data_IF_538219056365
#
_entry.id   IF_538219056365
#
_cell.length_a   1.000
_cell.length_b   1.000
_cell.length_c   1.000
_cell.angle_alpha   90.00
_cell.angle_beta   90.00
_cell.angle_gamma   90.00
#
_symmetry.space_group_name_H-M   'P 1'
#
loop_
_entity.id
_entity.type
_entity.pdbx_description
1 polymer ?
#
# COMPACT_ATOMS: atom_id res chain seq x y z
N UNK A 1 -13.66 -4.15 10.83
CA UNK A 1 -14.56 -3.10 10.37
C UNK A 1 -15.12 -1.66 10.56
N UNK A 2 -14.46 -0.99 11.30
CA UNK A 2 -14.33 -0.04 12.04
C UNK A 2 -13.75 0.93 11.26
N UNK A 3 -12.27 0.86 10.25
CA UNK A 3 -11.50 1.60 9.64
C UNK A 3 -11.80 2.35 8.51
N UNK A 4 -13.00 1.94 7.88
CA UNK A 4 -13.35 2.30 6.23
C UNK A 4 -14.56 3.33 7.06
N UNK A 5 -14.67 3.59 7.64
CA UNK A 5 -16.38 4.51 8.30
C UNK A 5 -15.53 6.05 7.99
N UNK A 6 -14.33 6.28 8.65
CA UNK A 6 -14.04 7.46 8.94
C UNK A 6 -13.13 8.02 7.82
N UNK A 7 -12.98 7.44 6.44
CA UNK A 7 -12.45 8.01 5.61
C UNK A 7 -13.63 9.08 4.79
N UNK A 8 -15.06 7.94 4.89
CA UNK A 8 -16.15 8.41 4.35
C UNK A 8 -16.85 9.47 4.53
N UNK A 9 -16.43 10.51 6.35
CA UNK A 9 -17.08 11.39 6.47
C UNK A 9 -16.66 12.71 5.60
N UNK A 10 -15.59 12.09 5.06
CA UNK A 10 -14.35 13.29 4.53
C UNK A 10 -15.24 13.35 2.67
N UNK A 11 -15.54 12.29 2.51
CA UNK A 11 -16.17 12.53 1.29
C UNK A 11 -17.31 12.93 1.08
N UNK A 12 -18.23 12.48 1.80
CA UNK A 12 -19.78 12.97 2.42
C UNK A 12 -19.48 13.97 2.66
N UNK A 13 -18.27 15.32 3.18
CA UNK A 13 -18.52 16.49 3.26
C UNK A 13 -18.18 17.04 2.33
N UNK A 14 -17.41 16.69 0.95
CA UNK A 14 -17.55 17.29 -0.47
C UNK A 14 -18.72 17.43 -1.16
N UNK A 15 -20.09 16.84 -0.61
CA UNK A 15 -21.19 17.00 -1.03
C UNK A 15 -22.17 18.11 -0.23
N UNK A 16 -21.74 18.73 0.99
CA UNK A 16 -22.44 19.18 1.74
C UNK A 16 -22.02 20.71 1.80
N UNK A 17 -21.75 21.55 0.44
CA UNK A 17 -21.59 22.91 0.19
C UNK A 17 -22.52 23.84 0.68
N UNK A 18 -23.06 23.84 1.96
CA UNK A 18 -23.85 25.05 2.44
C UNK A 18 -23.89 25.08 3.84
N UNK A 19 -23.10 24.82 4.59
CA UNK A 19 -22.74 25.03 5.89
C UNK A 19 -21.39 25.53 6.07
N UNK A 20 -20.97 26.51 5.07
CA UNK A 20 -19.55 26.68 4.53
C UNK A 20 -18.71 27.34 5.58
N UNK A 21 -19.52 28.57 6.81
CA UNK A 21 -18.96 29.57 6.83
C UNK A 21 -18.25 29.34 8.48
N UNK A 22 -18.89 28.63 9.21
CA UNK A 22 -18.45 28.27 10.81
C UNK A 22 -17.69 26.84 10.93
N UNK A 23 -18.15 26.28 10.21
CA UNK A 23 -17.01 24.67 10.46
C UNK A 23 -15.88 24.56 9.50
N UNK A 24 -15.59 25.95 8.85
CA UNK A 24 -14.49 26.00 8.19
C UNK A 24 -12.93 26.49 9.25
N UNK A 25 -13.75 27.22 9.78
CA UNK A 25 -12.41 27.39 10.82
C UNK A 25 -11.72 26.57 11.62
N UNK A 26 -12.69 25.76 11.98
CA UNK A 26 -11.67 24.31 12.75
C UNK A 26 -11.80 23.10 11.55
N UNK A 27 -11.66 22.91 10.21
CA UNK A 27 -11.56 22.09 9.39
C UNK A 27 -9.85 21.71 8.98
N UNK A 28 -9.07 22.96 9.33
CA UNK A 28 -8.09 22.69 8.96
C UNK A 28 -6.76 21.92 10.51
N UNK A 29 -7.43 22.28 11.66
CA UNK A 29 -7.51 22.00 12.62
C UNK A 29 -7.53 20.06 12.64
N UNK A 30 -8.89 19.84 12.27
CA UNK A 30 -9.37 18.38 12.63
C UNK A 30 -8.73 17.99 11.34
N UNK A 31 -8.08 18.33 10.28
CA UNK A 31 -7.12 17.84 9.31
C UNK A 31 -6.01 17.62 9.58
N UNK A 32 -5.70 18.47 10.45
CA UNK A 32 -4.24 18.36 11.03
C UNK A 32 -4.01 16.98 11.98
N UNK A 33 -5.08 17.11 12.89
CA UNK A 33 -5.07 15.88 13.72
C UNK A 33 -5.07 14.95 13.36
N UNK A 34 -6.30 14.46 12.17
CA UNK A 34 -6.31 13.69 11.47
C UNK A 34 -5.29 13.14 10.50
N UNK A 35 -4.24 13.73 10.26
CA UNK A 35 -2.87 14.16 9.61
C UNK A 35 -2.22 13.23 10.58
N UNK A 36 -2.05 13.91 12.36
CA UNK A 36 -0.75 13.22 13.24
C UNK A 36 -1.50 11.81 13.49
N UNK A 37 -2.67 11.37 13.64
CA UNK A 37 -3.28 10.35 13.51
C UNK A 37 -2.69 9.56 12.51
N UNK A 38 -3.09 9.68 11.15
CA UNK A 38 -2.63 8.69 10.00
C UNK A 38 -0.65 8.65 10.09
N UNK A 39 -0.22 9.24 10.73
CA UNK A 39 1.33 9.56 10.60
C UNK A 39 1.50 8.45 12.22
N UNK A 40 1.48 8.41 12.67
CA UNK A 40 1.66 7.52 14.25
C UNK A 40 1.15 6.05 13.78
N UNK A 41 -0.20 5.98 12.91
CA UNK A 41 -0.90 4.58 12.50
C UNK A 41 0.36 4.27 11.21
N UNK A 42 1.23 5.14 10.64
CA UNK A 42 2.07 4.45 9.75
C UNK A 42 3.28 4.21 10.04
N UNK A 43 3.94 4.95 11.70
CA UNK A 43 4.85 4.33 12.30
C UNK A 43 4.67 3.12 12.76
N UNK A 44 3.35 2.97 13.10
CA UNK A 44 3.65 1.74 14.11
C UNK A 44 3.08 0.06 13.16
N UNK A 45 2.98 0.69 11.93
CA UNK A 45 2.85 -0.04 10.39
C UNK A 45 4.16 -0.64 10.16
N UNK A 46 5.07 0.88 9.89
CA UNK A 46 6.64 0.64 9.28
C UNK A 46 7.22 -0.35 10.76
N UNK A 47 7.26 -0.06 12.18
CA UNK A 47 7.87 -0.95 13.24
C UNK A 47 7.26 -2.40 12.58
N UNK A 48 5.72 -2.44 12.89
CA UNK A 48 5.64 -4.14 12.69
C UNK A 48 5.89 -4.89 11.46
N UNK A 49 5.98 -4.15 10.45
CA UNK A 49 6.88 -4.50 9.18
C UNK A 49 8.38 -5.11 9.18
N UNK A 50 9.12 -4.34 9.77
CA UNK A 50 10.34 -4.47 10.27
C UNK A 50 10.02 -5.70 11.28
N UNK A 51 9.50 -5.43 11.96
CA UNK A 51 9.49 -7.16 13.32
C UNK A 51 9.17 -8.00 12.34
N UNK A 52 8.39 -8.02 11.71
CA UNK A 52 7.92 -9.31 10.59
C UNK A 52 9.27 -9.84 9.66
N UNK A 53 9.47 -8.88 8.97
CA UNK A 53 11.14 -9.32 8.51
C UNK A 53 12.07 -9.97 9.21
N UNK A 54 12.56 -9.40 10.39
CA UNK A 54 13.75 -10.21 11.11
C UNK A 54 13.47 -11.54 11.71
N UNK A 55 11.93 -11.51 11.92
CA UNK A 55 11.14 -13.06 11.90
C UNK A 55 11.48 -13.74 10.67
N UNK A 56 10.76 -13.87 9.87
CA UNK A 56 11.12 -14.19 8.42
C UNK A 56 12.40 -14.49 8.13
N UNK A 57 13.55 -13.74 8.24
CA UNK A 57 14.95 -13.60 7.95
C UNK A 57 15.73 -14.48 9.01
N UNK A 58 15.02 -14.60 10.40
CA UNK A 58 15.35 -15.82 11.53
C UNK A 58 15.50 -17.25 10.98
N UNK A 59 13.66 -17.23 10.42
CA UNK A 59 13.20 -18.38 10.09
C UNK A 59 14.02 -18.85 8.58
N UNK A 60 14.68 -18.24 7.94
CA UNK A 60 15.24 -18.49 6.76
C UNK A 60 16.47 -18.96 7.22
N UNK A 61 17.21 -18.56 8.39
CA UNK A 61 18.24 -18.96 8.62
C UNK A 61 18.14 -20.31 9.66
N UNK A 62 17.11 -20.66 10.20
CA UNK A 62 16.81 -22.23 10.69
C UNK A 62 16.52 -22.92 9.30
N UNK A 63 15.96 -22.72 8.44
CA UNK A 63 15.83 -23.57 7.20
C UNK A 63 16.94 -24.12 6.85
N UNK A 64 17.62 -22.64 6.31
CA UNK A 64 18.90 -22.90 5.87
C UNK A 64 20.14 -23.76 6.78
N UNK A 65 20.31 -23.71 8.04
CA UNK A 65 21.13 -24.45 9.33
C UNK A 65 20.81 -25.62 8.65
N UNK A 66 19.25 -25.98 9.23
CA UNK A 66 18.62 -27.40 9.30
C UNK A 66 18.97 -28.13 8.18
N UNK A 67 18.71 -27.62 7.13
CA UNK A 67 18.93 -28.47 5.28
C UNK A 67 20.73 -28.53 5.35
N UNK A 68 21.76 -27.75 5.97
CA UNK A 68 23.52 -27.69 6.25
C UNK A 68 23.57 -29.31 6.90
N UNK A 69 22.69 -29.17 8.04
CA UNK A 69 22.95 -29.99 9.15
C UNK A 69 22.27 -31.16 8.94
N UNK A 70 21.10 -31.58 7.90
CA UNK A 70 21.09 -33.17 7.04
C UNK A 70 22.09 -33.47 6.38
N UNK A 71 22.59 -32.21 5.22
CA UNK A 71 23.57 -32.62 4.31
C UNK A 71 24.90 -33.45 4.88
N UNK A 72 25.18 -32.24 6.37
CA UNK A 72 26.12 -32.88 6.56
C UNK A 72 26.45 -34.36 7.46
N UNK A 73 24.87 -34.84 8.22
CA UNK A 73 24.81 -35.85 8.73
C UNK A 73 24.70 -36.87 7.77
N UNK A 74 24.17 -36.70 6.21
CA UNK A 74 24.59 -37.84 5.16
C UNK A 74 25.53 -37.87 4.51
N UNK A 75 26.73 -37.01 4.75
CA UNK A 75 28.02 -37.48 4.81
C UNK A 75 28.25 -38.42 5.73
N UNK A 76 28.07 -37.94 7.06
CA UNK A 76 28.59 -38.86 8.46
C UNK A 76 27.93 -39.85 7.66
N UNK A 77 26.42 -40.59 7.24
CA UNK A 77 26.68 -42.02 7.04
C UNK A 77 26.87 -42.66 5.99
N UNK A 78 27.24 -41.86 5.22
CA UNK A 78 28.00 -42.64 4.14
C UNK A 78 28.98 -42.97 4.38
N UNK A 79 29.85 -42.19 5.24
CA UNK A 79 31.33 -42.53 6.05
C UNK A 79 31.11 -43.60 7.03
N UNK A 80 30.00 -43.83 7.55
CA UNK A 80 30.03 -44.98 8.68
C UNK A 80 29.85 -46.12 7.83
N UNK A 81 28.82 -46.16 6.63
CA UNK A 81 28.90 -46.77 5.80
C UNK A 81 30.60 -47.69 4.97
N UNK A 82 30.96 -46.92 4.61
CA UNK A 82 31.90 -47.04 3.83
C UNK A 82 33.07 -47.93 5.07
N UNK A 83 33.07 -47.36 6.46
CA UNK A 83 33.85 -48.13 7.37
C UNK A 83 33.19 -49.77 8.46
N UNK A 84 31.90 -49.81 7.28
CA UNK A 84 31.54 -51.15 7.77
C UNK A 84 30.91 -50.50 9.07
N UNK A 85 30.41 -49.61 9.68
CA UNK A 85 29.78 -49.68 10.72
C UNK A 85 27.79 -49.27 10.83
N UNK A 86 27.28 -50.40 9.80
CA UNK A 86 26.44 -50.42 9.43
C UNK A 86 25.09 -50.07 11.00
N UNK A 87 24.92 -50.86 11.96
CA UNK A 87 24.05 -49.89 13.01
C UNK A 87 24.42 -48.81 13.31
N UNK A 88 25.31 -47.83 13.34
CA UNK A 88 25.65 -46.41 13.75
C UNK A 88 24.93 -45.89 12.49
N UNK A 89 25.28 -46.41 11.24
CA UNK A 89 24.65 -45.64 9.88
C UNK A 89 23.60 -45.19 9.94
N UNK A 90 22.12 -46.41 10.15
CA UNK A 90 21.05 -46.80 10.27
C UNK A 90 20.86 -46.01 11.77
N UNK A 91 21.28 -45.85 12.76
CA UNK A 91 21.62 -44.76 13.61
C UNK A 91 20.43 -42.91 12.94
N UNK A 92 22.05 -42.98 12.18
CA UNK A 92 22.24 -41.50 11.36
C UNK A 92 20.80 -41.42 10.25
N UNK A 93 20.58 -42.72 9.85
CA UNK A 93 19.57 -42.37 8.66
C UNK A 93 18.10 -42.02 9.46
N UNK A 94 18.27 -42.45 10.91
CA UNK A 94 16.47 -42.43 11.47
C UNK A 94 16.97 -40.74 11.78
N UNK A 95 17.97 -40.27 12.01
CA UNK A 95 17.76 -39.19 12.53
C UNK A 95 18.07 -38.10 11.49
N UNK A 96 18.43 -38.30 9.88
CA UNK A 96 18.19 -37.68 9.05
C UNK A 96 16.80 -37.53 8.63
N UNK A 97 16.08 -38.91 8.72
CA UNK A 97 14.89 -38.89 8.30
C UNK A 97 13.55 -37.81 9.07
N UNK A 98 14.02 -37.66 10.37
CA UNK A 98 13.41 -36.76 11.05
C UNK A 98 13.23 -35.52 10.79
N UNK A 99 14.95 -35.17 10.79
CA UNK A 99 15.57 -33.88 10.53
C UNK A 99 14.28 -33.48 8.79
N UNK A 100 14.63 -34.34 8.03
CA UNK A 100 13.67 -34.11 6.48
C UNK A 100 12.16 -33.94 7.12
N UNK A 101 11.65 -34.91 7.79
CA UNK A 101 10.29 -34.68 8.17
C UNK A 101 9.72 -33.37 8.32
N UNK A 102 10.92 -32.53 9.10
CA UNK A 102 10.45 -31.06 9.97
C UNK A 102 11.19 -29.82 9.39
N UNK A 103 11.66 -30.43 7.44
CA UNK A 103 12.08 -29.25 7.24
C UNK A 103 10.94 -28.78 6.02
N UNK A 104 10.05 -29.67 5.61
CA UNK A 104 8.74 -29.05 4.67
C UNK A 104 7.66 -28.12 5.94
N UNK A 105 7.70 -28.20 7.31
CA UNK A 105 6.78 -27.57 8.06
C UNK A 105 7.61 -26.00 8.35
N UNK A 106 9.08 -26.29 8.47
CA UNK A 106 9.72 -24.81 8.45
C UNK A 106 9.84 -23.61 7.31
N UNK A 107 9.57 -24.74 6.13
CA UNK A 107 9.37 -24.33 4.55
C UNK A 107 7.91 -23.53 4.44
N UNK A 108 6.86 -24.16 4.98
CA UNK A 108 5.51 -23.95 5.28
C UNK A 108 5.00 -22.62 6.08
N UNK A 109 5.60 -22.69 7.11
CA UNK A 109 5.91 -21.90 8.16
C UNK A 109 6.44 -20.35 6.91
N UNK A 110 7.55 -20.28 6.72
CA UNK A 110 8.25 -19.68 6.30
C UNK A 110 7.30 -18.84 4.82
N UNK A 111 7.05 -19.53 4.13
CA UNK A 111 6.27 -19.27 3.12
C UNK A 111 5.02 -18.72 3.51
N UNK A 112 4.10 -18.72 4.99
CA UNK A 112 3.09 -17.92 5.44
C UNK A 112 4.01 -16.62 6.16
N UNK A 113 5.00 -16.89 6.32
CA UNK A 113 5.19 -15.14 7.38
C UNK A 113 5.81 -14.55 5.87
N UNK A 114 6.21 -14.63 4.99
CA UNK A 114 6.89 -14.36 3.77
C UNK A 114 5.57 -13.37 3.11
N UNK A 115 4.40 -14.26 2.82
CA UNK A 115 3.05 -13.71 2.38
C UNK A 115 2.46 -12.36 3.33
N UNK A 116 2.33 -12.98 4.50
CA UNK A 116 2.13 -12.22 5.83
C UNK A 116 3.23 -10.66 5.64
N UNK A 117 4.74 -11.13 5.63
CA UNK A 117 5.46 -9.51 5.02
C UNK A 117 5.05 -8.74 4.23
N UNK A 118 4.88 -9.32 2.86
CA UNK A 118 4.07 -8.30 2.20
C UNK A 118 3.14 -8.36 1.89
N UNK A 119 1.85 -8.54 2.65
CA UNK A 119 0.55 -8.30 2.94
C UNK A 119 0.35 -6.98 3.73
N UNK A 120 1.78 -7.02 4.80
CA UNK A 120 2.06 -5.88 5.93
C UNK A 120 2.35 -4.86 4.93
N UNK A 121 3.67 -4.89 4.13
CA UNK A 121 4.21 -3.91 2.98
C UNK A 121 3.47 -3.07 2.31
N UNK A 122 2.25 -3.96 1.36
CA UNK A 122 1.21 -3.48 0.54
C UNK A 122 0.57 -2.28 1.85
N UNK A 123 -0.23 -2.82 3.16
CA UNK A 123 -0.49 -1.76 3.94
C UNK A 123 -0.17 -1.02 3.93
N UNK A 124 1.54 -0.92 4.29
CA UNK A 124 2.14 0.31 5.12
C UNK A 124 2.31 1.09 3.62
N UNK A 125 2.29 0.81 2.48
CA UNK A 125 2.50 1.49 1.21
C UNK A 125 0.84 2.87 0.54
N UNK A 126 0.44 1.72 1.30
CA UNK A 126 -1.43 2.02 1.35
C UNK A 126 -1.07 3.68 2.28
N UNK A 127 -0.77 3.54 3.42
CA UNK A 127 -0.78 4.11 4.14
C UNK A 127 -0.02 5.29 4.10
N UNK A 128 1.30 5.45 3.43
CA UNK A 128 2.18 6.30 3.21
C UNK A 128 1.47 6.92 1.94
N UNK A 129 0.67 6.70 1.02
CA UNK A 129 0.34 7.24 0.32
C UNK A 129 -1.19 8.09 0.83
N UNK A 130 -1.75 7.38 1.08
CA UNK A 130 -2.71 8.24 2.77
C UNK A 130 -2.17 9.41 3.09
N UNK A 131 -1.02 9.00 3.43
CA UNK A 131 -0.23 10.80 4.51
C UNK A 131 0.19 11.41 3.66
N UNK A 132 0.31 11.13 2.64
CA UNK A 132 1.44 11.90 1.35
C UNK A 132 0.19 12.77 0.87
N UNK A 133 -1.28 12.40 0.29
CA UNK A 133 -2.19 13.09 0.01
C UNK A 133 -3.24 13.89 1.23
N UNK A 134 -3.28 13.09 2.39
CA UNK A 134 -3.55 14.12 3.44
C UNK A 134 -2.60 15.37 3.53
N UNK A 135 -1.27 15.34 3.86
CA UNK A 135 -0.21 16.23 3.82
C UNK A 135 -0.51 17.88 2.37
N UNK A 136 -1.12 16.76 1.52
CA UNK A 136 -0.96 17.73 0.41
C UNK A 136 -2.53 18.83 0.16
N UNK A 137 -3.64 17.61 0.66
CA UNK A 137 -4.85 18.61 0.97
C UNK A 137 -4.87 19.38 2.19
N UNK A 138 -4.26 18.86 3.72
CA UNK A 138 -3.86 19.89 4.22
C UNK A 138 -3.31 21.56 3.90
N UNK A 139 -2.19 21.41 2.99
CA UNK A 139 -1.71 22.63 2.01
C UNK A 139 -2.37 23.50 1.71
N UNK A 140 -3.06 22.46 0.39
CA UNK A 140 -4.57 23.35 0.07
C UNK A 140 -4.98 24.47 0.68
N UNK A 141 -5.96 23.53 2.13
CA UNK A 141 -6.66 23.75 2.94
C UNK A 141 -6.02 25.64 3.54
N UNK A 142 -5.11 25.13 3.78
CA UNK A 142 -4.08 26.17 4.44
C UNK A 142 -3.86 27.29 3.46
N UNK A 143 -3.69 26.92 2.13
CA UNK A 143 -3.45 28.13 1.42
C UNK A 143 -4.67 29.14 1.04
N UNK A 144 -5.59 28.15 1.10
CA UNK A 144 -7.01 28.68 0.55
C UNK A 144 -7.58 30.17 1.69
N UNK A 145 -7.13 29.01 3.05
CA UNK A 145 -7.46 30.10 4.13
C UNK A 145 -6.95 31.24 3.97
N UNK A 146 -5.41 31.06 3.65
CA UNK A 146 -4.77 31.95 4.02
C UNK A 146 -5.28 33.12 2.19
N UNK A 147 -5.43 32.81 0.88
CA UNK A 147 -6.10 33.88 0.09
C UNK A 147 -7.53 33.93 0.83
N UNK A 148 -8.34 33.61 1.19
CA UNK A 148 -9.74 33.71 2.01
C UNK A 148 -9.28 35.08 2.56
N UNK A 149 -8.64 34.59 3.83
CA UNK A 149 -7.92 35.54 4.85
C UNK A 149 -7.27 37.51 4.65
N UNK A 150 -6.49 36.82 3.14
CA UNK A 150 -6.12 37.86 2.63
C UNK A 150 -7.03 38.91 1.64
N UNK A 151 -8.55 38.42 1.02
CA UNK A 151 -9.33 39.08 0.19
C UNK A 151 -9.88 39.13 1.20
N UNK A 152 -10.40 38.90 2.56
CA UNK A 152 -11.29 39.98 3.65
C UNK A 152 -10.56 40.69 4.11
N UNK A 153 -8.72 41.07 4.16
CA UNK A 153 -7.82 42.46 4.64
C UNK A 153 -8.04 42.91 3.71
N UNK A 154 -8.25 42.53 2.15
CA UNK A 154 -7.99 43.61 1.54
C UNK A 154 -9.81 44.54 0.91
N UNK A 155 -10.40 44.18 1.63
CA UNK A 155 -12.07 44.32 1.58
C UNK A 155 -12.47 44.86 2.50
N UNK A 156 -11.56 45.35 3.47
CA UNK A 156 -11.80 45.59 4.74
C UNK A 156 -10.64 47.34 4.76
N UNK A 157 -9.95 46.71 3.92
CA UNK A 157 -9.25 48.54 3.95
C UNK A 157 -9.97 49.41 3.18
N UNK A 158 -10.30 50.22 3.65
CA UNK A 158 -11.26 51.54 2.67
C UNK A 158 -10.10 52.27 1.61
N UNK A 159 -9.88 51.62 0.67
CA UNK A 159 -9.35 51.93 -0.55
C UNK A 159 -10.10 53.13 -1.77
N UNK A 160 -10.24 54.05 -1.11
CA UNK A 160 -10.52 55.48 -1.85
C UNK A 160 -10.10 54.64 -3.43
N UNK A 161 -10.90 54.88 -4.41
CA UNK A 161 -10.47 54.98 -6.03
C UNK A 161 -10.63 53.50 -6.71
N UNK A 162 -11.91 52.80 -5.96
CA UNK A 162 -11.81 51.58 -6.47
C UNK A 162 -12.67 51.05 -7.82
N UNK A 163 -11.90 51.61 -8.70
CA UNK A 163 -12.17 51.03 -10.24
C UNK A 163 -11.58 49.92 -10.83
N UNK A 164 -10.44 50.73 -10.62
CA UNK A 164 -9.14 49.64 -11.72
C UNK A 164 -8.45 48.09 -10.98
N UNK A 165 -8.48 48.05 -9.74
CA UNK A 165 -8.68 46.78 -8.92
C UNK A 165 -9.10 45.94 -8.89
N UNK A 166 -10.50 46.25 -9.05
CA UNK A 166 -11.83 45.11 -8.82
C UNK A 166 -11.82 44.62 -10.22
N UNK A 167 -11.92 45.50 -11.45
CA UNK A 167 -12.03 45.06 -12.81
C UNK A 167 -10.92 44.24 -12.72
N UNK A 168 -9.31 44.56 -12.48
CA UNK A 168 -8.72 43.75 -12.45
C UNK A 168 -8.30 42.19 -11.94
N UNK A 169 -8.98 42.22 -10.61
CA UNK A 169 -9.75 41.37 -9.68
C UNK A 169 -10.69 40.56 -10.46
N UNK A 170 -11.90 40.94 -10.80
CA UNK A 170 -13.53 40.46 -11.61
C UNK A 170 -12.39 39.60 -13.29
N UNK A 171 -11.47 40.56 -14.00
CA UNK A 171 -10.63 39.69 -14.85
C UNK A 171 -9.59 38.71 -14.21
N UNK A 172 -8.93 38.70 -13.20
CA UNK A 172 -7.95 37.61 -13.30
C UNK A 172 -9.23 36.07 -12.58
N UNK A 173 -10.32 36.61 -11.86
CA UNK A 173 -11.01 35.18 -10.96
C UNK A 173 -12.11 34.50 -12.70
N UNK A 174 -12.52 35.14 -13.52
CA UNK A 174 -12.76 35.11 -14.65
C UNK A 174 -11.70 34.24 -15.52
N UNK A 175 -10.39 34.55 -15.35
CA UNK A 175 -9.25 33.75 -16.22
C UNK A 175 -8.83 32.02 -15.32
N UNK A 176 -8.92 32.27 -13.88
CA UNK A 176 -8.96 31.36 -13.04
C UNK A 176 -10.25 30.88 -13.20
N UNK A 177 -11.83 31.22 -13.16
CA UNK A 177 -12.51 29.96 -13.22
C UNK A 177 -12.42 29.65 -14.95
N UNK A 178 -12.33 29.84 -15.71
CA UNK A 178 -12.14 29.46 -17.52
C UNK A 178 -11.08 28.70 -17.45
N UNK A 179 -9.61 28.60 -16.35
CA UNK A 179 -8.87 27.62 -16.44
C UNK A 179 -9.52 26.61 -15.25
N UNK A 180 -10.12 26.72 -14.90
CA UNK A 180 -10.75 25.94 -13.80
C UNK A 180 -12.08 24.99 -14.43
N UNK A 181 -12.49 25.61 -15.00
CA UNK A 181 -13.94 24.64 -16.21
C UNK A 181 -12.62 24.09 -17.41
N UNK A 182 -12.01 24.90 -18.11
CA UNK A 182 -10.98 24.29 -19.03
C UNK A 182 -10.13 22.67 -18.05
N UNK A 183 -9.65 23.02 -16.93
CA UNK A 183 -9.04 21.91 -16.72
C UNK A 183 -9.97 20.13 -16.23
N UNK A 184 -11.19 21.11 -15.42
CA UNK A 184 -12.62 20.32 -15.42
C UNK A 184 -12.90 19.20 -16.82
N UNK A 185 -13.43 20.16 -17.88
CA UNK A 185 -13.60 19.87 -18.96
C UNK A 185 -11.94 18.58 -19.59
N UNK A 186 -11.01 18.72 -19.31
CA UNK A 186 -9.83 18.39 -19.74
C UNK A 186 -10.09 17.49 -19.57
N UNK A 187 -10.19 16.85 -17.62
CA UNK A 187 -10.76 15.94 -17.05
C UNK A 187 -11.69 14.86 -17.26
N UNK A 188 -12.88 15.48 -17.96
CA UNK A 188 -14.23 14.75 -18.59
C UNK A 188 -13.94 14.53 -19.86
N UNK A 189 -13.13 15.20 -20.31
CA UNK A 189 -12.48 14.16 -21.70
C UNK A 189 -11.59 13.41 -21.71
N UNK A 190 -11.06 13.12 -20.59
CA UNK A 190 -10.34 11.74 -20.16
C UNK A 190 -11.23 10.90 -20.01
N UNK A 191 -11.19 9.92 -21.39
CA UNK A 191 -12.15 8.91 -21.99
C UNK A 191 -12.17 8.15 -20.68
N UNK A 192 -13.78 6.97 -20.42
CA UNK A 192 -13.56 6.02 -19.05
C UNK A 192 -12.39 4.97 -19.18
N UNK A 193 -11.58 4.65 -18.48
CA UNK A 193 -10.73 4.04 -18.07
C UNK A 193 -11.29 2.67 -17.72
N UNK A 194 -12.73 2.57 -17.13
CA UNK A 194 -13.10 1.12 -16.57
C UNK A 194 -13.93 0.77 -17.73
N UNK A 195 -13.70 1.00 -19.04
CA UNK A 195 -14.61 0.22 -20.16
C UNK A 195 -13.58 -0.13 -20.72
N UNK A 196 -12.24 0.32 -20.81
CA UNK A 196 -11.08 0.06 -21.16
C UNK A 196 -9.75 -1.18 -20.48
N UNK A 197 -10.46 -0.95 -19.07
CA UNK A 197 -9.97 -2.59 -18.19
C UNK A 197 -11.28 -3.57 -18.06
N UNK A 198 -11.80 -3.39 -18.39
CA UNK A 198 -13.15 -4.46 -18.40
C UNK A 198 -13.29 -5.46 -19.80
N UNK A 199 -13.00 -4.45 -21.20
CA UNK A 199 -12.63 -5.72 -22.67
C UNK A 199 -11.00 -5.87 -22.02
N UNK A 200 -10.16 -5.18 -21.67
CA UNK A 200 -8.45 -6.01 -21.75
C UNK A 200 -8.90 -7.13 -20.51
N UNK A 201 -9.67 -7.01 -19.66
CA UNK A 201 -9.62 -8.29 -18.59
C UNK A 201 -10.45 -9.35 -19.08
N UNK A 202 -11.66 -9.67 -19.99
CA UNK A 202 -12.61 -10.34 -20.54
C UNK A 202 -11.51 -10.67 -21.60
N UNK A 203 -10.41 -10.08 -22.27
CA UNK A 203 -9.84 -10.49 -23.49
C UNK A 203 -8.58 -11.39 -23.26
N UNK A 204 -8.28 -11.09 -21.50
CA UNK A 204 -7.20 -11.67 -20.92
C UNK A 204 -7.52 -13.10 -19.77
N UNK A 205 -8.88 -13.47 -19.59
CA UNK A 205 -9.57 -14.19 -18.76
C UNK A 205 -9.81 -15.30 -19.99
N UNK A 206 -8.72 -15.20 -21.45
CA UNK A 206 -9.14 -16.27 -22.05
C UNK A 206 -9.11 -17.90 -21.32
N UNK A 207 -10.02 -17.92 -22.18
CA UNK A 207 -10.10 -19.95 -21.55
C UNK A 207 -9.42 -20.58 -22.40
N UNK A 208 -8.45 -21.20 -21.90
CA UNK A 208 -7.21 -21.52 -21.62
C UNK A 208 -6.07 -21.86 -21.42
N UNK A 209 -6.39 -22.53 -20.15
CA UNK A 209 -5.24 -23.43 -19.81
C UNK A 209 -5.44 -24.50 -18.88
N UNK A 210 -6.50 -25.11 -19.74
CA UNK A 210 -7.36 -26.50 -19.22
C UNK A 210 -6.25 -27.50 -19.87
N UNK A 211 -6.55 -27.16 -21.14
CA UNK A 211 -5.76 -28.04 -22.39
C UNK A 211 -4.32 -28.41 -22.57
N UNK A 212 -3.10 -27.17 -21.91
CA UNK A 212 -2.01 -27.51 -21.97
C UNK A 212 -1.40 -28.14 -21.13
N UNK A 213 -1.77 -28.31 -19.97
CA UNK A 213 -1.63 -28.89 -19.26
C UNK A 213 -1.33 -30.83 -19.54
N UNK A 214 -2.36 -31.03 -19.91
CA UNK A 214 -3.14 -32.47 -20.82
C UNK A 214 -1.89 -32.66 -21.92
N UNK A 215 -1.79 -31.81 -22.64
CA UNK A 215 -1.04 -31.96 -23.78
C UNK A 215 0.58 -32.44 -23.57
N UNK A 216 1.47 -31.56 -22.24
CA UNK A 216 2.19 -31.80 -22.01
C UNK A 216 2.35 -33.27 -21.06
N UNK A 217 1.50 -33.90 -20.49
CA UNK A 217 1.59 -35.37 -19.79
C UNK A 217 1.44 -36.21 -21.08
N UNK A 218 0.82 -35.84 -22.10
CA UNK A 218 1.04 -37.04 -23.45
C UNK A 218 1.63 -36.94 -23.97
N UNK A 219 2.61 -36.06 -24.48
CA UNK A 219 3.76 -35.53 -24.83
C UNK A 219 4.90 -36.54 -24.37
N UNK A 220 5.26 -37.02 -23.25
CA UNK A 220 5.98 -37.24 -22.20
C UNK A 220 5.86 -38.49 -22.15
N UNK A 221 5.36 -39.47 -22.94
CA UNK A 221 4.59 -41.26 -22.51
C UNK A 221 5.49 -41.35 -24.33
#
# INVERSE_FOLDING_TARGET
MKLLTTVFRWIKAKDAEQSEAIENANAASFAKQDLEQLEKDRDVARNAVASIKAETAQLERDVRAKKAAVAAKTADAKALLESGKEELATQVCALIEGMEGEIPVLEDALQQQQALCAQQEQQYQRLNQAVSDARRSLRMMQTMESVAASTEKAASVKIGDGSSALARFKKREAVIRRRLDQAQAASELGTPVEQRLEQQVESALGTGQGASVLARLKAGS
#
